data_IF_712118027332
#
_entry.id   IF_712118027332
#
_cell.length_a   1.000
_cell.length_b   1.000
_cell.length_c   1.000
_cell.angle_alpha   90.00
_cell.angle_beta   90.00
_cell.angle_gamma   90.00
#
_symmetry.space_group_name_H-M   'P 1'
#
loop_
_entity.id
_entity.type
_entity.pdbx_description
1 polymer ?
#
# COMPACT_ATOMS: atom_id res chain seq x y z
N UNK A 1 46.22 -5.88 -9.67
CA UNK A 1 44.96 -4.82 -9.13
C UNK A 1 43.69 -4.98 -10.45
N UNK A 2 43.72 -4.96 -11.42
CA UNK A 2 42.96 -4.64 -12.09
C UNK A 2 41.94 -6.09 -12.15
N UNK A 3 42.36 -7.28 -11.83
CA UNK A 3 41.68 -8.53 -11.44
C UNK A 3 40.70 -8.55 -10.39
N UNK A 4 41.02 -8.01 -9.40
CA UNK A 4 40.52 -8.20 -8.17
C UNK A 4 39.46 -6.79 -7.89
N UNK A 5 39.70 -5.75 -8.67
CA UNK A 5 38.25 -4.53 -9.29
C UNK A 5 37.55 -5.24 -9.94
N UNK A 6 37.46 -6.22 -10.53
CA UNK A 6 36.77 -6.29 -12.00
C UNK A 6 36.01 -7.32 -11.01
N UNK A 7 36.79 -8.57 -9.85
CA UNK A 7 35.83 -9.76 -9.53
C UNK A 7 34.75 -8.80 -8.33
N UNK A 8 35.25 -7.73 -7.75
CA UNK A 8 34.64 -6.85 -6.59
C UNK A 8 33.28 -6.70 -7.59
N UNK A 9 33.71 -5.77 -8.68
CA UNK A 9 32.77 -5.03 -9.89
C UNK A 9 31.33 -6.17 -9.80
N UNK A 10 31.66 -7.62 -10.48
CA UNK A 10 30.89 -7.98 -10.81
C UNK A 10 30.14 -9.46 -9.79
N UNK A 11 30.26 -9.05 -8.59
CA UNK A 11 29.74 -10.35 -7.29
C UNK A 11 28.85 -8.74 -6.74
N UNK A 12 29.33 -7.58 -6.47
CA UNK A 12 27.94 -6.55 -6.39
C UNK A 12 26.76 -6.86 -7.22
N UNK A 13 27.22 -6.61 -8.73
CA UNK A 13 25.75 -6.50 -9.97
C UNK A 13 25.20 -7.97 -9.77
N UNK A 14 25.90 -9.27 -9.27
CA UNK A 14 25.40 -10.78 -9.76
C UNK A 14 23.72 -10.56 -8.60
N UNK A 15 24.06 -9.98 -7.80
CA UNK A 15 22.86 -10.09 -6.60
C UNK A 15 21.35 -8.93 -7.35
N UNK A 16 21.60 -7.81 -8.40
CA UNK A 16 20.61 -6.89 -8.93
C UNK A 16 20.30 -7.93 -9.93
N UNK A 17 20.68 -8.29 -10.70
CA UNK A 17 20.74 -9.18 -12.34
C UNK A 17 19.95 -10.45 -11.83
N UNK A 18 20.35 -11.24 -10.23
CA UNK A 18 19.06 -12.14 -9.95
C UNK A 18 17.79 -11.78 -9.69
N UNK A 19 18.13 -10.43 -8.94
CA UNK A 19 16.60 -9.77 -8.88
C UNK A 19 15.78 -9.11 -9.67
N UNK A 20 16.54 -8.67 -10.97
CA UNK A 20 15.85 -8.58 -12.17
C UNK A 20 15.38 -9.76 -12.97
N UNK A 21 15.86 -11.09 -12.44
CA UNK A 21 15.88 -12.26 -13.43
C UNK A 21 14.10 -12.99 -12.39
N UNK A 22 14.02 -12.24 -11.63
CA UNK A 22 13.31 -12.88 -10.22
C UNK A 22 11.83 -11.85 -10.91
N UNK A 23 12.19 -10.30 -11.22
CA UNK A 23 10.82 -9.70 -11.62
C UNK A 23 10.53 -10.19 -12.97
N UNK A 24 11.24 -10.46 -13.76
CA UNK A 24 10.84 -10.99 -14.73
C UNK A 24 9.65 -12.16 -15.06
N UNK A 25 9.73 -12.84 -13.69
CA UNK A 25 9.39 -14.37 -13.51
C UNK A 25 7.92 -14.57 -12.77
N UNK A 26 7.86 -12.87 -11.78
CA UNK A 26 6.93 -13.02 -10.80
C UNK A 26 6.85 -11.53 -10.71
N UNK A 27 5.08 -11.50 -10.61
CA UNK A 27 4.78 -9.94 -10.30
C UNK A 27 5.14 -9.36 -9.03
N UNK A 28 5.85 -8.26 -8.89
CA UNK A 28 6.01 -7.59 -7.21
C UNK A 28 4.71 -6.80 -7.37
N UNK A 29 4.37 -6.69 -5.83
CA UNK A 29 2.86 -6.34 -5.89
C UNK A 29 3.61 -5.18 -4.35
N UNK A 30 3.47 -4.19 -4.10
CA UNK A 30 3.32 -3.22 -3.11
C UNK A 30 2.03 -2.99 -2.40
N UNK A 31 2.18 -2.07 -1.42
CA UNK A 31 0.86 -1.96 -0.09
C UNK A 31 -0.07 -1.55 -1.36
N UNK A 32 0.10 -0.15 -1.77
CA UNK A 32 -0.91 0.02 -2.58
C UNK A 32 -1.50 -1.18 -3.58
N UNK A 33 -1.09 -1.77 -4.24
CA UNK A 33 -1.88 -3.14 -5.21
C UNK A 33 -2.21 -3.75 -4.25
N UNK A 34 -1.81 -4.42 -2.95
CA UNK A 34 -2.78 -4.86 -2.52
C UNK A 34 -4.15 -3.79 -1.44
N UNK A 35 -4.31 -2.79 -1.41
CA UNK A 35 -5.15 -1.79 -1.06
C UNK A 35 -5.86 -1.72 -2.17
N UNK A 36 -5.97 -0.91 -2.90
CA UNK A 36 -6.68 -1.00 -4.66
C UNK A 36 -7.13 -2.46 -5.02
N UNK A 37 -6.74 -3.92 -5.04
CA UNK A 37 -7.00 -5.12 -5.22
C UNK A 37 -8.34 -5.13 -4.33
N UNK A 38 -7.72 -5.49 -2.94
CA UNK A 38 -9.13 -5.15 -2.05
C UNK A 38 -10.16 -4.37 -2.02
N UNK A 39 -10.13 -3.42 -2.73
CA UNK A 39 -11.30 -2.44 -2.85
C UNK A 39 -11.98 -2.33 -4.24
N UNK A 40 -11.10 -2.90 -4.83
CA UNK A 40 -11.60 -3.43 -6.37
C UNK A 40 -12.78 -4.48 -6.54
N UNK A 41 -12.44 -5.61 -5.82
CA UNK A 41 -12.63 -6.92 -5.35
C UNK A 41 -14.39 -6.71 -4.59
N UNK A 42 -13.54 -5.82 -3.42
CA UNK A 42 -14.79 -5.74 -2.41
C UNK A 42 -16.37 -4.96 -2.91
N UNK A 43 -15.99 -3.50 -3.64
CA UNK A 43 -17.01 -2.69 -3.73
C UNK A 43 -17.57 -3.03 -5.25
N UNK A 44 -18.70 -3.11 -5.98
CA UNK A 44 -19.39 -3.07 -6.80
C UNK A 44 -18.52 -1.53 -7.85
N UNK A 45 -18.99 0.10 -7.13
CA UNK A 45 -18.55 0.97 -7.33
C UNK A 45 -17.50 1.53 -6.43
N UNK A 46 -16.36 1.15 -6.41
CA UNK A 46 -15.06 2.08 -6.00
C UNK A 46 -15.20 2.95 -6.05
N UNK A 47 -15.43 3.85 -7.24
CA UNK A 47 -15.70 5.26 -7.60
C UNK A 47 -16.46 6.04 -7.07
N UNK A 48 -17.20 5.84 -6.11
CA UNK A 48 -18.35 6.15 -4.92
C UNK A 48 -17.72 6.43 -4.07
N UNK A 49 -16.51 5.68 -3.29
CA UNK A 49 -16.08 5.86 -2.49
C UNK A 49 -15.18 6.75 -2.30
N UNK A 50 -14.98 7.53 -0.77
CA UNK A 50 -14.25 8.76 -0.10
C UNK A 50 -13.01 8.27 0.48
N UNK A 51 -11.89 7.92 -0.08
CA UNK A 51 -10.70 7.30 0.59
C UNK A 51 -10.10 8.49 1.33
N UNK A 52 -9.92 8.21 2.64
CA UNK A 52 -8.65 9.22 3.36
C UNK A 52 -7.78 8.27 3.61
N UNK A 53 -6.01 9.00 3.32
CA UNK A 53 -4.57 8.34 3.02
C UNK A 53 -4.12 9.50 3.48
N UNK A 54 -2.95 8.99 3.98
CA UNK A 54 -1.92 10.00 3.74
C UNK A 54 -0.38 10.07 3.26
N UNK A 55 -0.54 9.27 2.22
CA UNK A 55 0.54 8.92 1.11
C UNK A 55 -0.36 8.60 -0.61
N UNK A 56 0.25 8.76 -1.56
CA UNK A 56 -0.02 8.25 -3.05
C UNK A 56 -1.22 8.29 -2.92
N UNK A 57 -2.20 8.93 -3.17
CA UNK A 57 -3.54 9.80 -3.05
C UNK A 57 -3.72 9.82 -5.00
N UNK A 58 -2.79 10.04 -5.53
CA UNK A 58 -3.01 10.05 -6.85
C UNK A 58 -3.03 8.62 -7.52
N UNK A 59 -2.16 7.55 -6.97
CA UNK A 59 -2.85 6.37 -7.47
C UNK A 59 -4.29 5.34 -6.83
N UNK A 60 -4.56 6.28 -5.92
CA UNK A 60 -6.07 5.54 -5.71
C UNK A 60 -6.89 6.23 -6.22
N UNK A 61 -7.03 7.63 -6.62
CA UNK A 61 -7.46 8.39 -7.17
C UNK A 61 -7.73 7.73 -9.07
N UNK A 62 -6.28 7.00 -9.19
CA UNK A 62 -6.42 6.74 -10.63
C UNK A 62 -7.23 5.40 -10.89
N UNK A 63 -6.58 4.89 -10.28
CA UNK A 63 -7.04 3.16 -10.30
C UNK A 63 -8.28 2.58 -9.43
N UNK A 64 -9.06 3.70 -9.04
CA UNK A 64 -10.52 3.21 -8.36
C UNK A 64 -11.45 4.74 -8.73
N UNK A 65 -11.17 5.28 -9.59
CA UNK A 65 -11.75 6.77 -9.76
C UNK A 65 -12.21 7.60 -8.21
N UNK A 66 -11.54 7.12 -7.04
CA UNK A 66 -12.39 7.17 -5.63
C UNK A 66 -12.05 9.18 -5.09
N UNK A 67 -12.77 9.29 -4.65
CA UNK A 67 -12.47 10.70 -3.67
C UNK A 67 -11.53 10.28 -3.03
N UNK A 68 -10.08 11.04 -3.31
CA UNK A 68 -9.19 11.02 -1.67
C UNK A 68 -9.18 12.32 -1.24
N UNK A 69 -9.28 12.27 0.43
CA UNK A 69 -9.08 13.26 1.23
C UNK A 69 -7.69 13.63 1.78
N UNK A 70 -7.32 14.24 2.25
CA UNK A 70 -6.10 14.55 3.12
C UNK A 70 -5.26 14.83 2.63
N UNK A 71 -4.81 13.74 2.25
CA UNK A 71 -3.15 13.38 1.45
C UNK A 71 -2.07 14.37 2.28
N UNK A 72 -1.57 14.22 1.08
CA UNK A 72 0.03 14.65 1.61
C UNK A 72 -0.28 16.29 1.80
N UNK A 73 -0.62 16.82 0.62
CA UNK A 73 -0.62 18.19 0.02
C UNK A 73 -1.44 19.14 1.08
N UNK A 74 -2.26 18.80 2.03
CA UNK A 74 -2.94 19.53 2.83
C UNK A 74 -3.69 20.65 2.75
N UNK A 75 -3.98 20.66 1.32
CA UNK A 75 -4.20 22.37 1.14
C UNK A 75 -5.53 23.04 1.43
N UNK A 76 -6.70 21.81 1.62
CA UNK A 76 -8.06 21.52 1.98
C UNK A 76 -8.51 20.94 3.03
N UNK A 77 -7.42 20.78 4.03
CA UNK A 77 -7.84 20.39 4.98
C UNK A 77 -9.05 20.51 5.91
N UNK A 78 -9.77 21.75 6.15
CA UNK A 78 -10.79 22.13 7.03
C UNK A 78 -11.77 21.20 6.37
N UNK A 79 -12.05 21.01 4.75
CA UNK A 79 -12.66 20.41 4.13
C UNK A 79 -13.00 19.20 4.26
N UNK A 80 -11.77 18.74 4.39
CA UNK A 80 -11.83 17.04 4.23
C UNK A 80 -12.02 16.38 5.66
N UNK A 81 -11.65 17.64 6.73
CA UNK A 81 -12.31 16.91 8.14
C UNK A 81 -13.76 17.08 8.43
N UNK A 82 -14.39 17.63 7.36
CA UNK A 82 -15.97 17.65 7.28
C UNK A 82 -16.48 16.21 6.56
N UNK A 83 -15.97 15.73 6.17
CA UNK A 83 -16.58 14.45 5.76
C UNK A 83 -15.73 13.28 6.06
N UNK A 84 -16.88 12.23 5.77
CA UNK A 84 -16.67 10.98 6.93
C UNK A 84 -16.47 9.83 5.68
N UNK A 85 -14.95 9.27 5.73
CA UNK A 85 -14.45 8.45 4.44
C UNK A 85 -14.53 6.96 4.72
N UNK A 86 -15.01 5.99 3.58
CA UNK A 86 -15.55 4.79 3.69
C UNK A 86 -14.47 4.17 3.45
N UNK A 87 -12.99 4.81 3.77
CA UNK A 87 -11.58 3.46 3.83
C UNK A 87 -11.14 5.10 4.53
N UNK A 88 -10.17 4.76 5.44
CA UNK A 88 -8.72 5.12 6.17
C UNK A 88 -7.48 4.36 5.68
N UNK A 89 -6.79 4.45 5.24
CA UNK A 89 -5.10 3.95 4.96
C UNK A 89 -4.47 4.99 5.22
N UNK A 90 -3.63 4.73 6.60
CA UNK A 90 -2.56 4.87 7.11
C UNK A 90 -1.20 4.10 6.89
N UNK A 91 -0.42 4.74 5.94
CA UNK A 91 0.55 4.43 5.89
C UNK A 91 1.70 4.71 6.95
N UNK A 92 2.23 3.60 8.04
CA UNK A 92 2.56 3.93 8.97
C UNK A 92 4.13 3.96 8.44
N UNK A 93 4.71 3.87 7.82
CA UNK A 93 5.83 4.14 7.30
C UNK A 93 6.12 5.63 7.18
N UNK A 94 5.49 6.31 6.73
CA UNK A 94 5.47 7.99 6.33
C UNK A 94 4.59 9.00 7.56
N UNK A 95 4.13 7.96 8.21
CA UNK A 95 3.54 8.66 10.15
C UNK A 95 4.37 8.16 10.65
N UNK A 96 5.49 7.44 10.79
CA UNK A 96 6.54 7.30 11.72
C UNK A 96 5.81 6.72 12.80
N UNK A 97 5.03 5.34 12.97
CA UNK A 97 4.19 4.33 13.46
C UNK A 97 3.00 5.48 14.50
N UNK A 98 3.07 6.43 13.90
CA UNK A 98 1.11 7.19 14.57
C UNK A 98 0.19 7.51 13.55
N UNK A 99 -0.94 7.70 14.10
CA UNK A 99 -1.78 7.86 13.21
C UNK A 99 -1.83 9.92 12.83
N UNK A 100 -1.04 10.27 11.68
CA UNK A 100 -1.39 11.66 12.01
C UNK A 100 -2.74 11.66 12.25
N UNK A 101 -2.52 13.28 12.85
CA UNK A 101 -3.66 14.04 13.40
C UNK A 101 -5.36 13.92 12.70
N UNK A 102 -5.33 14.21 11.13
CA UNK A 102 -6.37 14.29 10.30
C UNK A 102 -7.05 13.00 10.39
N UNK A 103 -6.33 12.16 10.07
CA UNK A 103 -6.67 10.49 9.91
C UNK A 103 -7.16 9.93 11.17
N UNK A 104 -6.47 10.38 12.54
CA UNK A 104 -7.06 9.88 13.88
C UNK A 104 -8.39 11.00 13.92
N UNK A 105 -8.69 11.89 13.61
CA UNK A 105 -9.43 12.22 13.92
C UNK A 105 -11.00 11.46 12.87
N UNK A 106 -10.78 11.59 11.76
CA UNK A 106 -11.26 10.71 10.86
C UNK A 106 -11.67 9.39 11.66
N UNK A 107 -11.11 8.76 11.93
CA UNK A 107 -11.16 7.34 12.67
C UNK A 107 -12.47 7.35 13.63
N UNK A 108 -12.94 8.33 14.27
CA UNK A 108 -13.38 8.64 15.22
C UNK A 108 -14.54 8.94 14.60
N UNK A 109 -14.87 9.08 13.80
CA UNK A 109 -16.41 9.27 12.92
C UNK A 109 -17.22 8.78 13.05
N UNK A 110 -16.81 7.40 12.70
CA UNK A 110 -17.96 6.27 12.14
C UNK A 110 -17.40 5.01 12.99
N UNK A 111 -18.02 3.88 12.83
CA UNK A 111 -17.31 2.32 13.51
C UNK A 111 -16.06 1.82 12.14
N UNK A 112 -15.26 1.46 12.22
CA UNK A 112 -14.31 0.89 11.63
C UNK A 112 -13.88 -0.32 11.77
N UNK A 113 -13.78 -1.20 10.89
CA UNK A 113 -13.28 -2.60 10.48
C UNK A 113 -12.05 -2.16 10.51
N UNK A 114 -10.92 -2.91 10.54
CA UNK A 114 -9.45 -3.42 10.12
C UNK A 114 -9.54 -4.78 9.20
N UNK A 115 -9.30 -4.64 7.83
CA UNK A 115 -8.24 -5.75 6.94
C UNK A 115 -7.28 -5.59 6.86
N UNK A 116 -6.49 -6.58 7.35
CA UNK A 116 -4.94 -6.53 7.50
C UNK A 116 -4.47 -7.47 6.10
N UNK A 117 -3.07 -6.88 5.52
CA UNK A 117 -2.29 -7.77 4.87
C UNK A 117 -0.93 -8.19 5.12
N UNK A 118 -0.44 -9.25 4.50
CA UNK A 118 0.24 -9.79 4.59
C UNK A 118 1.86 -8.84 4.24
N UNK A 119 1.97 -8.27 3.00
CA UNK A 119 2.77 -6.71 2.82
C UNK A 119 3.07 -6.29 3.89
N UNK A 120 4.10 -6.31 4.22
CA UNK A 120 4.89 -4.82 4.97
C UNK A 120 4.40 -3.76 4.31
N UNK A 121 4.19 -2.78 5.64
CA UNK A 121 3.70 -1.14 4.79
C UNK A 121 5.41 -0.18 4.29
N UNK A 122 6.05 -0.99 3.38
CA UNK A 122 6.75 -0.08 2.74
C UNK A 122 6.33 1.36 2.54
N UNK A 123 7.68 1.94 2.36
CA UNK A 123 7.88 3.45 2.10
C UNK A 123 7.26 3.72 0.73
N UNK A 124 7.33 2.93 -0.12
CA UNK A 124 7.22 2.72 -1.45
C UNK A 124 6.10 2.12 -2.22
N UNK A 125 4.99 1.72 -2.75
CA UNK A 125 4.94 0.97 -3.86
C UNK A 125 5.58 0.08 -4.45
N UNK A 126 6.34 0.53 -5.38
CA UNK A 126 7.49 -0.22 -5.81
C UNK A 126 8.30 0.78 -6.42
N UNK A 127 9.57 1.24 -6.31
CA UNK A 127 10.67 2.07 -7.40
C UNK A 127 11.44 1.38 -7.96
N UNK A 128 11.70 0.80 -9.24
CA UNK A 128 12.67 0.33 -9.95
C UNK A 128 14.12 0.79 -9.92
N UNK A 129 14.30 2.25 -8.99
CA UNK A 129 15.72 2.72 -8.94
C UNK A 129 16.73 2.29 -8.26
N UNK A 130 18.04 2.09 -8.23
CA UNK A 130 19.09 1.70 -7.72
C UNK A 130 19.73 2.37 -7.37
N UNK A 131 19.71 3.51 -7.33
CA UNK A 131 20.60 4.54 -7.16
C UNK A 131 19.77 5.94 -6.15
N UNK A 132 18.32 5.20 -5.57
CA UNK A 132 17.66 6.09 -4.54
C UNK A 132 18.09 5.83 -3.20
N UNK A 133 17.79 6.49 -2.26
CA UNK A 133 17.80 6.49 -0.71
C UNK A 133 17.09 5.15 -0.87
N UNK A 134 15.86 5.25 -0.68
CA UNK A 134 14.59 3.81 -0.87
C UNK A 134 15.08 2.57 -1.79
N UNK A 135 15.85 1.61 -1.43
CA UNK A 135 16.73 0.49 -2.06
C UNK A 135 15.60 0.15 -2.82
N UNK A 136 15.49 -0.49 -4.01
CA UNK A 136 14.97 -1.05 -5.01
C UNK A 136 14.95 -2.85 -4.19
N UNK A 137 13.50 -3.57 -4.06
CA UNK A 137 13.70 -4.71 -3.39
C UNK A 137 13.74 -6.27 -3.78
N UNK A 138 13.41 -5.49 -5.46
CA UNK A 138 13.19 -6.86 -6.38
C UNK A 138 12.33 -7.96 -6.15
N UNK A 139 11.34 -7.93 -4.64
CA UNK A 139 10.01 -8.69 -4.53
C UNK A 139 9.23 -8.45 -3.50
N UNK A 140 8.04 -8.45 -4.11
CA UNK A 140 7.15 -8.41 -2.54
C UNK A 140 7.75 -8.55 -1.42
N UNK A 141 7.49 -7.21 -0.58
CA UNK A 141 8.47 -7.28 0.84
C UNK A 141 7.28 -7.69 1.77
N UNK A 142 6.95 -8.78 2.43
CA UNK A 142 6.23 -9.40 3.17
C UNK A 142 6.71 -9.03 4.70
N UNK A 143 5.79 -8.89 5.45
CA UNK A 143 5.82 -8.10 6.73
C UNK A 143 6.49 -9.27 7.79
N UNK A 144 7.40 -8.77 8.55
CA UNK A 144 7.73 -9.85 9.73
C UNK A 144 6.62 -9.65 10.89
N UNK A 145 6.21 -8.84 11.11
CA UNK A 145 5.44 -9.36 12.59
C UNK A 145 4.04 -8.83 12.09
N UNK A 146 2.85 -8.53 12.91
CA UNK A 146 1.89 -7.62 13.07
C UNK A 146 1.76 -6.57 12.97
N UNK A 147 2.57 -5.67 13.15
CA UNK A 147 2.94 -4.08 13.63
C UNK A 147 2.93 -3.53 11.98
N UNK A 148 4.57 -4.57 11.27
CA UNK A 148 4.62 -4.03 10.07
C UNK A 148 3.58 -4.00 8.84
N UNK A 149 2.64 -4.88 9.16
CA UNK A 149 1.81 -5.14 8.16
C UNK A 149 0.81 -3.67 7.66
N UNK A 150 0.44 -3.66 6.48
CA UNK A 150 -0.58 -2.62 5.81
C UNK A 150 -1.60 -3.40 6.11
N UNK A 151 -2.71 -1.98 7.20
CA UNK A 151 -4.03 -1.96 7.30
C UNK A 151 -4.62 -0.77 7.01
N UNK A 152 -5.83 -1.71 6.35
CA UNK A 152 -6.92 -0.42 5.86
C UNK A 152 -8.04 -0.43 6.77
N UNK A 153 -8.75 0.54 6.96
CA UNK A 153 -9.86 0.64 8.06
C UNK A 153 -11.24 0.61 7.03
N UNK A 154 -12.26 -0.01 6.89
CA UNK A 154 -13.33 -0.15 6.36
C UNK A 154 -14.49 0.57 7.22
N UNK A 155 -15.69 1.48 6.85
CA UNK A 155 -16.23 2.21 7.51
C UNK A 155 -17.63 0.39 7.47
N UNK A 156 -17.96 0.51 8.61
CA UNK A 156 -18.96 -1.18 9.07
C UNK A 156 -20.44 -0.82 7.89
N UNK A 157 -20.75 0.23 7.84
CA UNK A 157 -21.65 0.80 7.17
C UNK A 157 -21.81 0.98 5.13
N UNK A 158 -20.48 1.04 5.04
CA UNK A 158 -19.96 0.56 3.53
C UNK A 158 -20.98 -0.15 2.69
N UNK A 159 -21.80 -0.49 1.87
CA UNK A 159 -21.74 -1.62 1.31
C UNK A 159 -20.89 -2.27 0.45
N UNK A 160 -20.78 -3.26 0.62
CA UNK A 160 -19.96 -4.43 -0.13
C UNK A 160 -20.80 -4.87 -1.26
N UNK A 161 -20.14 -4.98 -2.16
CA UNK A 161 -21.01 -5.54 -3.49
C UNK A 161 -20.96 -6.94 -2.76
N UNK A 162 -21.63 -7.66 -3.36
CA UNK A 162 -22.51 -8.84 -3.31
C UNK A 162 -21.85 -10.24 -3.26
N UNK A 163 -20.70 -10.10 -3.24
CA UNK A 163 -18.97 -11.43 -3.07
C UNK A 163 -18.96 -11.43 -1.91
N UNK A 164 -19.75 -11.42 -0.91
CA UNK A 164 -18.85 -12.23 0.23
C UNK A 164 -19.16 -13.45 0.63
N UNK A 165 -18.65 -14.34 -0.32
CA UNK A 165 -18.69 -15.81 -0.05
C UNK A 165 -16.88 -15.94 0.31
N UNK A 166 -16.53 -16.00 1.39
CA UNK A 166 -14.68 -16.43 1.67
C UNK A 166 -13.99 -16.11 0.58
N UNK A 167 -13.17 -14.96 0.78
CA UNK A 167 -11.70 -15.01 0.42
C UNK A 167 -11.09 -16.55 0.44
N UNK A 168 -10.77 -17.34 -0.74
CA UNK A 168 -9.81 -18.40 -0.08
C UNK A 168 -8.48 -17.90 0.22
N UNK A 169 -7.89 -18.60 1.54
CA UNK A 169 -6.96 -18.41 1.61
C UNK A 169 -5.51 -18.76 0.91
N UNK A 170 -5.73 -19.17 -0.39
CA UNK A 170 -4.69 -20.17 -1.23
C UNK A 170 -4.60 -18.77 -2.21
N UNK A 171 -5.09 -17.30 -2.18
CA UNK A 171 -4.63 -16.78 -3.27
C UNK A 171 -3.58 -15.78 -2.58
N UNK A 172 -2.96 -15.91 -1.17
CA UNK A 172 -2.05 -15.17 -0.02
C UNK A 172 -0.82 -16.28 -0.43
N UNK A 173 -0.53 -16.88 -0.69
CA UNK A 173 0.66 -17.94 -1.17
C UNK A 173 0.60 -18.67 -2.50
N UNK A 174 1.24 -18.28 -3.57
CA UNK A 174 1.77 -18.34 -5.02
C UNK A 174 2.57 -19.70 -4.24
N UNK A 175 2.47 -21.16 -4.38
CA UNK A 175 3.56 -22.06 -4.03
C UNK A 175 4.47 -21.96 -5.52
#
# INVERSE_FOLDING_TARGET
MSAAIFVFTVVGKAADLKGRVYELTHQYKGPLDYAVSYIRENYEKPEDLVIATNYEEAVLMYYLGSKVIIGHIWNNIDQDLMETPDVLINRIYWSKNDWPFPLKYLLKKAEYESSTFPVADHSVNNIPELHFDIKHLYRTPIAEDEAGRLKIYVRRDTPLGGGQDSMDPAFLFPR
#
